data_IF_495580135287
#
_entry.id   IF_495580135287
#
_cell.length_a   1.000
_cell.length_b   1.000
_cell.length_c   1.000
_cell.angle_alpha   90.00
_cell.angle_beta   90.00
_cell.angle_gamma   90.00
#
_symmetry.space_group_name_H-M   'P 1'
#
loop_
_entity.id
_entity.type
_entity.pdbx_description
1 polymer ?
#
# COMPACT_ATOMS: atom_id res chain seq x y z
N UNK A 1 -3.89 -56.75 -3.52
CA UNK A 1 -3.52 -56.44 -1.99
C UNK A 1 -3.47 -54.64 -2.43
N UNK A 2 -4.42 -53.44 -1.83
CA UNK A 2 -4.13 -52.44 -1.89
C UNK A 2 -3.01 -51.91 -1.51
N UNK A 3 -1.99 -51.06 -1.75
CA UNK A 3 -1.43 -50.13 -1.00
C UNK A 3 -1.65 -49.13 -0.35
N UNK A 4 -2.17 -49.44 0.52
CA UNK A 4 -1.94 -48.11 1.84
C UNK A 4 -0.96 -47.44 2.21
N UNK A 5 -0.21 -47.26 2.03
CA UNK A 5 1.07 -46.95 2.50
C UNK A 5 1.06 -44.77 2.67
N UNK A 6 -0.39 -44.30 2.96
CA UNK A 6 -0.49 -43.06 3.48
C UNK A 6 -1.22 -42.87 4.71
N UNK A 7 -1.58 -44.13 5.45
CA UNK A 7 -2.68 -44.12 6.41
C UNK A 7 -1.23 -43.94 7.64
N UNK A 8 0.11 -43.24 8.12
CA UNK A 8 1.05 -43.29 8.93
C UNK A 8 2.38 -42.19 8.67
N UNK A 9 1.98 -41.35 7.50
CA UNK A 9 3.10 -40.06 7.96
C UNK A 9 2.11 -39.09 9.12
N UNK A 10 3.56 -39.99 9.95
CA UNK A 10 3.44 -38.69 11.55
C UNK A 10 2.97 -37.34 11.48
N UNK A 11 1.67 -36.99 11.69
CA UNK A 11 1.28 -35.79 11.90
C UNK A 11 2.31 -34.54 12.40
N UNK A 12 3.11 -34.94 12.99
CA UNK A 12 3.83 -33.51 13.22
C UNK A 12 5.03 -34.00 12.29
N UNK A 13 5.22 -34.55 11.81
CA UNK A 13 6.12 -34.86 10.35
C UNK A 13 5.29 -34.06 9.33
N UNK A 14 3.97 -34.29 8.95
CA UNK A 14 3.02 -33.34 8.10
C UNK A 14 3.33 -31.78 8.25
N UNK A 15 2.81 -31.67 9.65
CA UNK A 15 3.14 -30.46 9.86
C UNK A 15 3.75 -29.26 10.03
N UNK A 16 5.69 -30.39 10.44
CA UNK A 16 6.66 -29.84 10.07
C UNK A 16 6.65 -29.39 8.19
N UNK A 17 6.47 -30.41 7.43
CA UNK A 17 6.34 -30.39 6.11
C UNK A 17 5.96 -28.88 5.50
N UNK A 18 4.48 -28.89 5.65
CA UNK A 18 3.35 -27.65 5.86
C UNK A 18 3.93 -26.58 6.13
N UNK A 19 4.84 -26.14 7.29
CA UNK A 19 5.18 -24.92 7.68
C UNK A 19 6.14 -24.92 6.70
N UNK A 20 7.20 -25.93 6.11
CA UNK A 20 8.70 -25.37 5.51
C UNK A 20 7.92 -25.24 4.51
N UNK A 21 7.06 -26.22 3.81
CA UNK A 21 6.35 -25.83 2.37
C UNK A 21 5.82 -23.92 2.03
N UNK A 22 5.19 -23.83 2.94
CA UNK A 22 4.30 -22.34 3.15
C UNK A 22 5.62 -21.42 3.16
N UNK A 23 6.87 -21.53 4.14
CA UNK A 23 7.88 -20.45 3.98
C UNK A 23 8.40 -20.95 2.62
N UNK A 24 9.15 -21.86 2.28
CA UNK A 24 9.84 -22.24 0.48
C UNK A 24 8.96 -21.38 -0.19
N UNK A 25 7.56 -21.65 -0.04
CA UNK A 25 6.91 -20.67 -1.67
C UNK A 25 6.78 -19.43 -1.06
N UNK A 26 6.76 -18.97 0.04
CA UNK A 26 6.70 -17.46 0.33
C UNK A 26 8.19 -16.29 -0.20
N UNK A 27 9.37 -17.13 0.11
CA UNK A 27 10.97 -16.94 -0.50
C UNK A 27 10.69 -16.86 -2.09
N UNK A 28 10.39 -18.11 -2.29
CA UNK A 28 10.49 -18.09 -3.79
C UNK A 28 9.29 -16.81 -4.87
N UNK A 29 8.02 -16.47 -3.63
CA UNK A 29 7.21 -15.92 -4.40
C UNK A 29 7.86 -14.31 -4.12
N UNK A 30 8.31 -13.97 -3.55
CA UNK A 30 9.44 -12.85 -3.28
C UNK A 30 10.43 -12.30 -4.74
N UNK A 31 10.66 -13.25 -4.80
CA UNK A 31 11.70 -13.16 -5.59
C UNK A 31 11.03 -13.15 -7.27
N UNK A 32 9.48 -14.22 -7.16
CA UNK A 32 8.89 -14.01 -8.46
C UNK A 32 8.55 -13.06 -9.08
N UNK A 33 7.95 -12.07 -7.75
CA UNK A 33 6.51 -11.05 -8.24
C UNK A 33 7.27 -9.92 -8.88
N UNK A 34 8.97 -9.89 -8.84
CA UNK A 34 9.57 -8.96 -9.17
C UNK A 34 9.90 -9.00 -10.66
N UNK A 35 10.18 -10.25 -11.08
CA UNK A 35 10.31 -10.91 -12.53
C UNK A 35 9.15 -10.27 -13.91
N UNK A 36 9.55 -10.03 -14.47
CA UNK A 36 8.71 -9.04 -15.71
C UNK A 36 7.49 -10.30 -15.90
N UNK A 37 7.06 -11.41 -15.27
CA UNK A 37 5.73 -12.31 -15.71
C UNK A 37 5.49 -12.18 -14.08
N UNK A 38 5.97 -12.28 -13.09
CA UNK A 38 5.36 -12.16 -11.82
C UNK A 38 4.63 -10.22 -11.77
N UNK A 39 5.65 -9.15 -12.30
CA UNK A 39 5.13 -7.90 -12.03
C UNK A 39 3.98 -7.81 -13.32
N UNK A 40 3.90 -8.56 -14.42
CA UNK A 40 2.48 -8.81 -14.99
C UNK A 40 1.83 -9.44 -14.20
N UNK A 41 1.66 -10.21 -13.60
CA UNK A 41 0.41 -11.52 -13.16
C UNK A 41 0.31 -10.09 -11.77
N UNK A 42 1.18 -9.84 -10.81
CA UNK A 42 0.22 -8.69 -10.13
C UNK A 42 -0.06 -7.34 -10.07
N UNK A 43 -0.21 -6.69 -11.30
CA UNK A 43 -0.64 -5.66 -11.75
C UNK A 43 -2.14 -6.07 -12.36
N UNK A 44 -2.22 -7.21 -13.14
CA UNK A 44 -3.37 -7.82 -12.98
C UNK A 44 -4.32 -7.75 -12.20
N UNK A 45 -3.69 -8.31 -10.95
CA UNK A 45 -4.30 -8.20 -9.20
C UNK A 45 -4.74 -6.48 -9.10
N UNK A 46 -3.31 -5.60 -9.24
CA UNK A 46 -3.78 -4.39 -8.68
C UNK A 46 -4.82 -3.46 -9.22
N UNK A 47 -5.04 -4.42 -11.00
CA UNK A 47 -5.96 -3.17 -11.82
C UNK A 47 -7.63 -3.48 -10.84
N UNK A 48 -7.75 -5.02 -10.54
CA UNK A 48 -8.76 -5.53 -9.82
C UNK A 48 -9.03 -4.90 -8.75
N UNK A 49 -8.37 -4.19 -7.98
CA UNK A 49 -7.74 -3.55 -6.67
C UNK A 49 -7.79 -4.97 -5.19
N UNK A 50 -7.23 -6.22 -6.31
CA UNK A 50 -7.61 -7.32 -4.66
C UNK A 50 -6.76 -7.41 -3.70
N UNK A 51 -5.66 -6.43 -3.57
CA UNK A 51 -5.01 -5.74 -2.27
C UNK A 51 -5.65 -5.15 -1.77
N UNK A 52 -6.81 -4.70 -1.63
CA UNK A 52 -7.86 -3.52 -1.12
C UNK A 52 -7.26 -2.50 -1.54
N UNK A 53 -7.80 -1.66 -0.44
CA UNK A 53 -8.18 0.39 -1.40
C UNK A 53 -7.58 1.07 -0.27
N UNK A 54 -6.51 2.05 -0.59
CA UNK A 54 -6.49 3.26 0.81
C UNK A 54 -7.83 3.63 1.61
N UNK A 55 -6.91 3.61 3.10
CA UNK A 55 -7.78 3.97 4.03
C UNK A 55 -8.06 6.00 4.02
N UNK A 56 -7.51 6.61 3.62
CA UNK A 56 -6.69 7.82 3.65
C UNK A 56 -8.45 8.34 2.80
N UNK A 57 -9.39 8.95 2.99
CA UNK A 57 -10.71 9.62 2.11
C UNK A 57 -9.78 10.26 1.28
N UNK A 58 -9.03 10.90 1.41
CA UNK A 58 -8.37 12.03 0.04
C UNK A 58 -7.81 10.84 -0.87
N UNK A 59 -7.55 9.82 -0.75
CA UNK A 59 -6.69 8.61 -2.00
C UNK A 59 -7.79 8.30 -2.54
N UNK A 60 -8.65 8.81 -2.53
CA UNK A 60 -10.05 8.10 -3.61
C UNK A 60 -10.01 6.81 -3.46
N UNK A 61 -9.89 5.94 -2.65
CA UNK A 61 -10.13 4.54 -3.24
C UNK A 61 -8.91 4.19 -3.68
N UNK A 62 -7.76 4.46 -4.09
CA UNK A 62 -6.39 4.11 -4.66
C UNK A 62 -6.32 2.45 -4.37
N UNK A 63 -6.31 1.92 -5.07
CA UNK A 63 -5.50 0.78 -5.40
C UNK A 63 -4.15 0.18 -4.29
N UNK A 64 -4.05 -0.17 -3.70
CA UNK A 64 -2.87 -0.69 -3.00
C UNK A 64 -2.07 -1.34 -3.13
N UNK A 65 -0.65 -2.12 -3.31
CA UNK A 65 0.17 -2.94 -3.63
C UNK A 65 0.81 -3.33 -2.18
N UNK A 66 1.03 -5.36 -2.08
CA UNK A 66 1.46 -5.57 -0.66
C UNK A 66 3.10 -5.11 -0.72
N UNK A 67 3.45 -5.34 0.54
CA UNK A 67 4.80 -4.75 0.46
C UNK A 67 5.65 -5.37 2.39
N UNK A 68 6.38 -5.67 1.99
CA UNK A 68 7.68 -6.18 3.33
C UNK A 68 7.93 -4.60 3.93
N UNK A 69 8.39 -4.95 5.07
CA UNK A 69 9.07 -4.17 5.90
C UNK A 69 10.64 -4.79 5.57
N UNK A 70 10.55 -5.58 5.92
CA UNK A 70 12.12 -6.33 5.97
C UNK A 70 11.95 -7.66 5.00
N UNK A 71 12.78 -8.18 4.73
CA UNK A 71 13.38 -9.06 3.77
C UNK A 71 13.30 -10.39 4.52
N UNK A 72 13.51 -10.05 5.92
CA UNK A 72 13.85 -11.36 6.70
C UNK A 72 12.59 -11.92 7.35
N UNK A 73 12.54 -13.27 7.35
CA UNK A 73 10.89 -13.87 7.73
C UNK A 73 10.86 -13.57 9.02
N UNK A 74 9.44 -14.08 9.74
CA UNK A 74 9.58 -13.96 10.94
C UNK A 74 9.44 -12.61 11.85
N UNK A 75 10.02 -11.84 10.72
CA UNK A 75 10.37 -10.15 11.90
C UNK A 75 8.96 -9.45 11.73
N UNK A 76 8.46 -9.24 10.98
CA UNK A 76 7.19 -8.07 10.40
C UNK A 76 6.09 -8.57 9.30
N UNK A 77 4.70 -8.72 9.78
CA UNK A 77 3.96 -9.29 8.76
C UNK A 77 3.83 -8.17 7.74
N UNK A 78 3.08 -8.24 6.50
CA UNK A 78 3.03 -7.62 5.30
C UNK A 78 2.00 -6.35 5.34
N UNK A 79 2.69 -5.44 5.17
CA UNK A 79 2.10 -4.15 4.48
C UNK A 79 1.15 -3.77 3.26
N UNK A 80 0.13 -2.85 3.34
CA UNK A 80 -0.18 -2.21 1.75
C UNK A 80 0.13 -0.77 1.63
N UNK A 81 1.05 -0.81 0.72
CA UNK A 81 1.59 0.56 0.47
C UNK A 81 0.31 0.84 -0.80
N UNK A 82 0.35 2.42 -0.25
CA UNK A 82 -0.26 3.34 -1.29
C UNK A 82 0.11 4.00 -2.37
N UNK A 83 0.55 3.92 -4.09
CA UNK A 83 1.08 5.28 -4.56
C UNK A 83 0.80 6.18 -5.38
N UNK A 84 -0.51 6.61 -4.24
CA UNK A 84 -0.96 8.27 -4.05
C UNK A 84 -0.51 9.11 -3.32
N UNK A 85 -0.72 8.46 -1.85
CA UNK A 85 -0.42 9.50 -0.47
C UNK A 85 1.29 8.36 -0.16
N UNK A 86 1.71 7.85 -1.17
CA UNK A 86 3.44 7.12 -0.43
C UNK A 86 3.52 6.45 0.97
N UNK A 87 2.38 6.32 1.10
CA UNK A 87 2.27 5.52 2.94
C UNK A 87 2.19 4.13 3.22
N UNK A 88 2.12 3.32 3.85
CA UNK A 88 2.39 1.76 4.50
C UNK A 88 1.03 1.99 5.75
N UNK A 89 0.15 1.05 4.83
CA UNK A 89 -1.18 0.62 5.70
C UNK A 89 -0.89 -1.06 6.44
N UNK A 90 -1.75 -1.17 7.48
CA UNK A 90 -2.09 -2.96 7.77
C UNK A 90 -3.24 -2.73 6.92
N UNK A 91 -3.15 -4.18 6.69
CA UNK A 91 -4.19 -5.01 6.03
C UNK A 91 -5.64 -4.94 6.76
N UNK A 92 -6.51 -4.82 6.56
CA UNK A 92 -8.19 -4.43 7.78
C UNK A 92 -8.27 -5.63 7.95
N UNK A 93 -8.12 -6.89 7.21
CA UNK A 93 -8.49 -8.58 7.75
C UNK A 93 -7.24 -9.10 8.18
N UNK A 94 -7.26 -9.41 9.71
CA UNK A 94 -6.51 -10.23 10.42
C UNK A 94 -5.75 -11.79 9.44
N UNK A 95 -6.56 -12.20 8.86
CA UNK A 95 -6.10 -13.41 8.01
C UNK A 95 -4.88 -12.90 7.06
N UNK A 96 -4.98 -11.53 6.52
CA UNK A 96 -3.96 -10.81 5.62
C UNK A 96 -2.86 -10.61 6.98
N UNK A 97 -3.17 -9.70 7.76
CA UNK A 97 -2.16 -9.35 8.37
C UNK A 97 -1.54 -10.13 9.26
N UNK A 98 -1.69 -11.31 9.39
CA UNK A 98 -0.89 -12.30 10.01
C UNK A 98 0.01 -12.96 8.65
N UNK A 99 0.36 -12.60 7.22
CA UNK A 99 1.07 -12.85 6.62
C UNK A 99 2.20 -12.38 6.38
N UNK A 100 3.20 -13.14 6.65
CA UNK A 100 4.69 -12.55 6.52
C UNK A 100 4.91 -12.04 5.31
N UNK A 101 5.55 -10.34 5.63
CA UNK A 101 6.10 -9.41 4.76
C UNK A 101 7.00 -9.71 3.84
N UNK A 102 8.16 -10.57 4.79
CA UNK A 102 9.13 -11.05 3.69
C UNK A 102 9.13 -11.88 2.30
N UNK A 103 7.70 -12.36 2.27
CA UNK A 103 7.07 -13.02 0.97
C UNK A 103 6.71 -12.05 0.00
N UNK A 104 6.55 -10.54 0.06
CA UNK A 104 6.26 -9.99 -1.15
C UNK A 104 7.64 -9.14 -1.31
N UNK A 105 8.67 -9.08 0.06
CA UNK A 105 9.91 -8.00 0.32
C UNK A 105 9.24 -6.69 0.04
N UNK A 106 10.92 -5.97 0.08
CA UNK A 106 10.46 -4.46 0.49
C UNK A 106 10.61 -3.54 -0.77
N UNK A 107 10.80 -4.08 -1.73
CA UNK A 107 10.56 -3.42 -2.93
C UNK A 107 10.15 -3.95 -4.51
N UNK A 108 9.25 -4.62 -4.09
CA UNK A 108 8.00 -4.81 -4.76
C UNK A 108 7.05 -4.16 -5.39
N UNK A 109 6.63 -3.11 -4.41
CA UNK A 109 5.45 -2.42 -5.29
C UNK A 109 6.58 -0.87 -6.14
N UNK A 110 7.73 -0.61 -6.09
CA UNK A 110 8.59 0.09 -6.17
C UNK A 110 9.15 0.09 -7.86
N UNK A 111 9.29 -1.51 -7.45
CA UNK A 111 9.43 -2.04 -9.45
C UNK A 111 8.67 -2.45 -9.88
N UNK A 112 7.19 -2.43 -9.35
CA UNK A 112 6.00 -2.41 -10.28
C UNK A 112 5.91 -1.34 -11.02
N UNK A 113 6.05 -0.20 -10.00
CA UNK A 113 5.71 1.23 -10.66
C UNK A 113 6.64 1.75 -11.54
N UNK A 114 7.95 1.42 -10.94
CA UNK A 114 9.17 1.57 -12.14
C UNK A 114 8.84 0.63 -13.45
N UNK A 115 8.36 -0.58 -13.82
CA UNK A 115 8.17 -1.33 -14.92
C UNK A 115 6.63 -0.66 -15.64
N UNK A 116 5.72 -0.07 -14.84
CA UNK A 116 4.70 0.59 -15.54
C UNK A 116 4.47 2.02 -15.27
N UNK A 117 5.27 3.00 -15.51
CA UNK A 117 4.73 4.58 -15.33
C UNK A 117 3.33 5.16 -15.38
N UNK A 118 2.78 4.39 -16.42
CA UNK A 118 1.17 4.47 -16.47
C UNK A 118 0.32 4.39 -15.42
N UNK A 119 0.94 3.42 -14.03
CA UNK A 119 0.08 3.40 -13.27
C UNK A 119 -0.26 3.89 -12.04
N UNK A 120 1.27 4.95 -12.16
CA UNK A 120 1.60 5.58 -10.93
C UNK A 120 0.39 6.81 -10.84
N UNK A 121 -0.55 6.85 -9.88
CA UNK A 121 -1.51 7.98 -9.98
C UNK A 121 -0.64 9.66 -9.77
N UNK A 122 -1.93 10.23 -11.00
CA UNK A 122 -2.02 12.14 -10.38
C UNK A 122 -1.99 12.46 -9.04
N UNK A 123 -0.71 13.30 -8.52
CA UNK A 123 -1.88 13.79 -7.16
C UNK A 123 -2.40 15.19 -7.52
N UNK A 124 -2.89 15.33 -8.43
CA UNK A 124 -4.00 16.47 -8.39
C UNK A 124 -5.32 16.59 -7.86
N UNK A 125 -5.90 17.12 -6.88
CA UNK A 125 -7.36 16.70 -6.69
C UNK A 125 -8.29 17.08 -7.48
N UNK A 126 -8.98 16.52 -8.29
CA UNK A 126 -10.06 16.72 -9.27
C UNK A 126 -11.28 17.61 -9.01
N UNK A 127 -11.51 17.93 -7.65
CA UNK A 127 -12.17 18.87 -7.17
C UNK A 127 -11.53 20.54 -7.39
N UNK A 128 -10.61 20.68 -7.54
CA UNK A 128 -9.95 22.26 -7.60
C UNK A 128 -10.73 22.99 -8.98
N UNK A 129 -11.44 21.96 -9.24
CA UNK A 129 -12.30 22.72 -10.63
C UNK A 129 -13.50 23.45 -10.33
N UNK A 130 -14.00 22.83 -8.81
CA UNK A 130 -15.49 23.12 -8.75
C UNK A 130 -15.26 24.69 -7.49
N UNK A 131 -14.44 25.37 -7.76
CA UNK A 131 -14.60 26.51 -7.03
C UNK A 131 -13.12 27.42 -7.52
N UNK A 132 -13.74 27.93 -8.57
CA UNK A 132 -13.76 29.46 -9.30
C UNK A 132 -14.22 29.48 -10.15
N UNK A 133 -15.20 30.49 -10.20
CA UNK A 133 -15.65 31.16 -11.56
C UNK A 133 -14.99 32.38 -12.21
N UNK A 134 -13.60 31.87 -12.55
CA UNK A 134 -12.72 32.79 -13.63
C UNK A 134 -12.35 32.08 -14.54
N UNK A 135 -12.63 32.65 -15.51
CA UNK A 135 -12.60 32.31 -17.17
C UNK A 135 -11.24 32.61 -17.45
N UNK A 136 -10.00 31.23 -17.61
CA UNK A 136 -9.01 32.12 -18.92
C UNK A 136 -8.64 30.15 -19.34
N UNK A 137 -8.69 30.36 -20.32
CA UNK A 137 -8.20 29.27 -21.69
C UNK A 137 -7.26 27.96 -20.66
N UNK A 138 -7.92 26.70 -21.59
CA UNK A 138 -7.26 25.06 -21.08
C UNK A 138 -5.59 25.25 -22.20
N UNK A 139 -5.70 24.01 -21.29
CA UNK A 139 -4.14 23.77 -21.58
C UNK A 139 -4.34 22.23 -21.57
N UNK A 140 -3.62 21.32 -22.73
CA UNK A 140 -4.27 19.95 -23.35
C UNK A 140 -3.30 19.03 -21.88
N UNK A 141 -4.35 18.72 -21.45
CA UNK A 141 -3.76 17.43 -20.68
C UNK A 141 -3.08 16.30 -21.97
N UNK A 142 -1.02 16.51 -21.55
CA UNK A 142 -0.77 15.74 -22.52
C UNK A 142 1.08 15.43 -22.68
N UNK A 143 1.29 16.15 -21.06
CA UNK A 143 2.81 16.16 -20.79
C UNK A 143 3.02 15.27 -19.34
N UNK A 144 3.34 14.19 -19.64
CA UNK A 144 3.70 13.45 -18.21
C UNK A 144 5.38 14.16 -18.35
N UNK A 145 5.29 15.42 -17.67
CA UNK A 145 6.24 16.17 -17.10
C UNK A 145 7.09 15.52 -15.44
N UNK A 146 8.44 15.95 -15.61
CA UNK A 146 9.02 15.38 -14.14
C UNK A 146 8.45 16.47 -13.47
N UNK A 147 7.02 16.64 -13.10
CA UNK A 147 6.68 17.22 -11.39
C UNK A 147 7.64 16.25 -10.56
N UNK A 148 8.22 17.35 -9.94
CA UNK A 148 8.87 16.73 -8.23
C UNK A 148 7.51 16.32 -7.84
N UNK A 149 7.79 15.24 -7.09
CA UNK A 149 6.99 14.56 -6.25
C UNK A 149 6.33 15.06 -4.75
N UNK A 150 7.67 16.76 -4.42
CA UNK A 150 7.37 17.47 -3.81
C UNK A 150 5.92 18.72 -4.32
N UNK A 151 6.60 19.07 -5.34
CA UNK A 151 5.35 19.88 -6.05
C UNK A 151 3.92 19.21 -6.17
N UNK A 152 3.79 18.15 -6.50
CA UNK A 152 2.46 17.22 -6.82
C UNK A 152 2.08 17.13 -5.38
N UNK A 153 2.82 16.80 -4.24
CA UNK A 153 2.40 16.78 -2.68
C UNK A 153 1.64 18.26 -2.18
N UNK A 154 2.31 19.28 -3.17
CA UNK A 154 1.94 20.57 -2.01
C UNK A 154 0.12 20.85 -2.91
N UNK A 155 0.06 19.91 -3.80
CA UNK A 155 -1.78 20.57 -4.90
C UNK A 155 -2.96 19.60 -4.25
N UNK A 156 -1.97 18.73 -3.41
CA UNK A 156 -2.93 17.52 -3.05
C UNK A 156 -3.95 18.05 -1.85
N UNK A 157 -4.76 17.86 -1.82
CA UNK A 157 -6.13 18.07 -1.71
C UNK A 157 -5.92 17.52 0.72
N UNK A 158 -5.53 17.98 1.37
CA UNK A 158 -5.76 17.36 3.16
C UNK A 158 -6.85 17.89 3.70
N UNK A 159 -6.84 16.97 4.49
CA UNK A 159 -7.99 16.74 5.75
C UNK A 159 -7.47 18.15 6.39
N UNK A 160 -8.44 19.48 6.83
CA UNK A 160 -8.23 20.91 7.37
C UNK A 160 -9.20 20.29 8.89
N UNK A 161 -9.12 20.33 9.77
CA UNK A 161 -9.92 20.31 11.07
C UNK A 161 -10.63 21.34 11.29
N UNK A 162 -11.74 21.86 11.48
CA UNK A 162 -13.01 22.65 11.84
C UNK A 162 -13.66 22.67 13.08
N UNK A 163 -13.35 23.72 13.63
CA UNK A 163 -14.45 23.64 14.94
C UNK A 163 -15.06 24.86 14.64
N UNK A 164 -17.46 24.43 14.49
CA UNK A 164 -18.05 25.54 14.60
C UNK A 164 -17.93 26.14 12.84
N UNK A 165 -17.11 25.51 11.74
CA UNK A 165 -17.06 26.20 10.76
C UNK A 165 -15.61 26.86 10.39
N UNK A 166 -14.99 26.93 11.96
CA UNK A 166 -13.78 27.75 12.12
C UNK A 166 -12.24 26.79 11.43
N UNK A 167 -11.01 27.30 11.01
CA UNK A 167 -10.38 26.47 10.86
C UNK A 167 -9.44 26.10 12.36
N UNK A 168 -9.17 25.44 12.70
CA UNK A 168 -8.40 25.11 14.25
C UNK A 168 -7.04 25.38 14.14
N UNK A 169 -6.40 26.67 14.68
CA UNK A 169 -5.00 27.05 14.54
C UNK A 169 -3.96 26.07 15.22
N UNK A 170 -2.71 26.45 14.30
CA UNK A 170 -1.50 25.34 14.80
C UNK A 170 -1.11 25.42 16.02
N UNK A 171 -1.39 26.61 16.86
CA UNK A 171 -1.05 26.43 18.34
C UNK A 171 -2.09 25.53 19.28
N UNK A 172 -3.30 25.61 18.95
CA UNK A 172 -4.12 24.98 19.03
C UNK A 172 -3.82 23.00 19.44
N UNK A 173 -3.08 22.79 18.50
CA UNK A 173 -2.33 21.33 18.13
C UNK A 173 -1.04 21.28 19.36
N UNK A 174 -0.52 22.05 19.18
CA UNK A 174 0.49 22.17 20.06
C UNK A 174 0.40 22.08 21.82
N UNK A 175 -0.63 23.37 22.21
CA UNK A 175 -1.10 23.16 23.44
C UNK A 175 -1.75 21.52 23.64
N UNK A 176 -2.48 21.12 23.11
CA UNK A 176 -3.04 19.86 23.25
C UNK A 176 -2.08 18.41 23.60
N UNK A 177 -0.83 18.79 22.61
CA UNK A 177 0.32 17.74 23.34
C UNK A 177 1.16 18.63 24.07
N UNK A 178 1.44 18.87 24.55
CA UNK A 178 1.60 19.84 25.96
C UNK A 178 0.82 19.10 27.32
N UNK A 179 -0.25 19.38 26.95
CA UNK A 179 -1.56 18.74 28.03
C UNK A 179 -1.25 17.41 28.12
N UNK A 180 -1.06 16.36 26.81
CA UNK A 180 -1.47 15.20 27.29
C UNK A 180 -0.06 14.92 27.66
N UNK A 181 1.07 15.02 27.56
CA UNK A 181 2.41 15.14 28.09
C UNK A 181 2.48 15.44 29.14
N UNK A 182 1.77 16.42 29.85
CA UNK A 182 2.35 16.85 31.45
C UNK A 182 1.52 15.77 32.20
N UNK A 183 0.03 15.72 31.39
CA UNK A 183 -0.72 14.77 32.35
C UNK A 183 -0.27 13.14 32.34
N UNK A 184 0.72 12.88 31.76
CA UNK A 184 1.21 11.50 32.10
C UNK A 184 2.41 11.50 32.94
#
# INVERSE_FOLDING_TARGET
MYIDKDDDIDEELRQSVEVSARLLYGLIHARWIVTSRGLSKMLEKYKKADFGRCPRVFCQSQPLLPCGLTDVPYEKAVKLYCPRCEDLYSPKSSRHGSIDGAYFGTTFPHMLLMGYPHMVPSKESRDSRRRDGDEDKGMPSGVVGSESTAAAALKAERYRPKIFGFGVHEINKWMRWQEAVRDK
#
